data_IF_231302141992
#
_entry.id   IF_231302141992
#
_cell.length_a   1.000
_cell.length_b   1.000
_cell.length_c   1.000
_cell.angle_alpha   90.00
_cell.angle_beta   90.00
_cell.angle_gamma   90.00
#
_symmetry.space_group_name_H-M   'P 1'
#
loop_
_entity.id
_entity.type
_entity.pdbx_description
1 polymer ?
#
# COMPACT_ATOMS: atom_id res chain seq x y z
N UNK A 1 -0.14 -19.01 -55.07
CA UNK A 1 -1.69 -18.28 -54.15
C UNK A 1 -0.83 -17.15 -53.85
N UNK A 2 -2.10 -16.03 -54.52
CA UNK A 2 -1.94 -14.60 -53.46
C UNK A 2 -2.38 -14.88 -52.08
N UNK A 3 -1.50 -14.00 -51.27
CA UNK A 3 -1.84 -14.17 -49.75
C UNK A 3 -2.97 -12.81 -49.74
N UNK A 4 -4.05 -13.26 -49.03
CA UNK A 4 -5.17 -12.32 -48.77
C UNK A 4 -4.19 -11.12 -47.87
N UNK A 5 -4.71 -9.83 -48.62
CA UNK A 5 -4.25 -8.94 -47.41
C UNK A 5 -5.71 -8.28 -46.67
N UNK A 6 -5.30 -8.52 -45.00
CA UNK A 6 -6.05 -8.35 -44.27
C UNK A 6 -6.40 -6.96 -44.35
N UNK A 7 -8.06 -7.22 -43.96
CA UNK A 7 -9.07 -6.49 -44.29
C UNK A 7 -8.84 -4.98 -43.45
N UNK A 8 -8.76 -4.08 -43.66
CA UNK A 8 -8.20 -2.78 -42.62
C UNK A 8 -9.08 -2.64 -41.30
N UNK A 9 -10.82 -3.11 -41.52
CA UNK A 9 -11.72 -3.13 -40.49
C UNK A 9 -11.23 -4.43 -39.70
N UNK A 10 -10.60 -5.74 -40.20
CA UNK A 10 -10.36 -6.56 -38.87
C UNK A 10 -8.70 -6.13 -37.99
N UNK A 11 -7.81 -5.56 -39.02
CA UNK A 11 -6.98 -4.86 -38.29
C UNK A 11 -7.43 -4.00 -37.26
N UNK A 12 -7.88 -3.13 -37.27
CA UNK A 12 -8.60 -2.22 -36.49
C UNK A 12 -9.35 -2.69 -35.12
N UNK A 13 -9.95 -4.23 -35.39
CA UNK A 13 -10.72 -4.44 -34.25
C UNK A 13 -9.94 -5.44 -33.59
N UNK A 14 -8.86 -5.52 -34.10
CA UNK A 14 -7.53 -6.72 -33.27
C UNK A 14 -6.65 -6.11 -32.87
N UNK A 15 -6.38 -4.52 -33.11
CA UNK A 15 -5.79 -3.54 -32.51
C UNK A 15 -6.26 -3.20 -31.15
N UNK A 16 -7.74 -3.12 -31.20
CA UNK A 16 -8.79 -2.28 -30.33
C UNK A 16 -8.55 -3.53 -29.29
N UNK A 17 -8.78 -4.39 -29.92
CA UNK A 17 -8.91 -5.49 -28.37
C UNK A 17 -7.35 -5.90 -27.67
N UNK A 18 -6.78 -5.97 -28.63
CA UNK A 18 -4.78 -5.65 -27.62
C UNK A 18 -5.03 -4.82 -26.88
N UNK A 19 -5.21 -3.52 -27.20
CA UNK A 19 -5.47 -2.09 -26.37
C UNK A 19 -6.30 -2.32 -24.81
N UNK A 20 -8.01 -2.69 -25.08
CA UNK A 20 -8.80 -3.15 -24.21
C UNK A 20 -8.12 -4.27 -23.42
N UNK A 21 -7.35 -5.08 -23.40
CA UNK A 21 -6.66 -6.71 -22.71
C UNK A 21 -5.39 -5.93 -22.50
N UNK A 22 -4.46 -4.94 -22.68
CA UNK A 22 -3.35 -4.31 -22.27
C UNK A 22 -3.47 -2.58 -21.83
N UNK A 23 -4.62 -2.59 -21.08
CA UNK A 23 -4.66 -0.98 -20.98
C UNK A 23 -3.44 -0.86 -19.69
N UNK A 24 -2.80 0.43 -20.15
CA UNK A 24 -1.78 1.31 -19.07
C UNK A 24 -2.40 1.07 -17.41
N UNK A 25 -1.70 0.34 -16.69
CA UNK A 25 -1.93 1.45 -15.32
C UNK A 25 -0.97 1.65 -14.73
N UNK A 26 -1.14 2.36 -13.12
CA UNK A 26 -0.02 2.37 -12.59
C UNK A 26 0.35 1.07 -11.58
N UNK A 27 -0.71 1.00 -11.20
CA UNK A 27 -0.62 -0.45 -10.08
C UNK A 27 -0.61 -1.73 -10.63
N UNK A 28 0.41 -2.38 -10.06
CA UNK A 28 0.33 -4.27 -10.07
C UNK A 28 0.53 -5.05 -9.44
N UNK A 29 -0.41 -5.83 -9.65
CA UNK A 29 -0.32 -6.64 -8.38
C UNK A 29 0.40 -8.33 -8.91
N UNK A 30 1.38 -8.86 -8.22
CA UNK A 30 1.91 -10.31 -8.36
C UNK A 30 2.49 -10.98 -7.38
N UNK A 31 3.09 -12.37 -7.30
CA UNK A 31 3.07 -13.66 -6.64
C UNK A 31 4.68 -13.61 -7.06
N UNK A 32 5.45 -13.96 -6.04
CA UNK A 32 6.83 -14.38 -6.22
C UNK A 32 7.00 -15.31 -5.64
N UNK A 33 7.67 -16.41 -6.33
CA UNK A 33 7.92 -17.55 -5.20
C UNK A 33 9.56 -17.64 -4.80
N UNK A 34 9.92 -17.50 -3.68
CA UNK A 34 11.23 -17.44 -3.12
C UNK A 34 12.17 -19.03 -3.72
N UNK A 35 11.42 -19.53 -3.59
CA UNK A 35 12.34 -21.08 -4.67
C UNK A 35 12.74 -21.16 -5.82
N UNK A 36 12.08 -20.09 -6.91
CA UNK A 36 12.68 -19.86 -8.15
C UNK A 36 13.18 -18.74 -8.26
N UNK A 37 12.89 -17.35 -7.82
CA UNK A 37 13.05 -15.95 -7.28
C UNK A 37 14.94 -15.86 -7.59
N UNK A 38 15.46 -14.86 -8.04
CA UNK A 38 17.00 -14.89 -8.09
C UNK A 38 17.31 -13.92 -6.83
N UNK A 39 18.07 -14.72 -6.20
CA UNK A 39 18.47 -14.16 -4.84
C UNK A 39 18.65 -12.77 -4.26
N UNK A 40 18.53 -12.13 -4.87
CA UNK A 40 18.60 -10.41 -4.62
C UNK A 40 17.56 -9.67 -5.72
N UNK A 41 16.43 -10.06 -5.67
CA UNK A 41 15.32 -9.62 -6.66
C UNK A 41 14.62 -8.30 -6.00
N UNK A 42 15.39 -8.51 -4.76
CA UNK A 42 14.32 -7.08 -3.92
C UNK A 42 15.50 -6.04 -4.58
N UNK A 43 16.55 -6.05 -4.78
CA UNK A 43 17.67 -5.06 -5.49
C UNK A 43 17.32 -4.98 -7.13
N UNK A 44 17.10 -5.89 -7.74
CA UNK A 44 16.91 -6.13 -9.25
C UNK A 44 15.87 -5.46 -9.10
N UNK A 45 14.44 -5.52 -8.06
CA UNK A 45 13.18 -4.48 -8.28
C UNK A 45 14.01 -3.16 -8.22
N UNK A 46 14.00 -2.76 -7.42
CA UNK A 46 14.78 -1.21 -6.79
C UNK A 46 15.59 -0.63 -7.95
N UNK A 47 16.09 -1.33 -8.86
CA UNK A 47 16.79 -0.54 -10.09
C UNK A 47 16.21 -0.68 -11.41
N UNK A 48 15.52 -1.69 -11.70
CA UNK A 48 14.73 -1.42 -12.62
C UNK A 48 13.23 -1.04 -12.73
N UNK A 49 13.01 -0.27 -12.42
CA UNK A 49 11.67 0.84 -12.19
C UNK A 49 11.59 1.81 -11.75
N UNK A 50 11.12 2.92 -12.38
CA UNK A 50 10.37 3.90 -11.62
C UNK A 50 9.13 3.74 -10.95
N UNK A 51 9.21 4.49 -9.24
CA UNK A 51 7.95 3.91 -8.62
C UNK A 51 8.02 3.45 -7.35
N UNK A 52 7.32 3.09 -6.76
CA UNK A 52 7.40 2.91 -4.84
C UNK A 52 6.62 1.52 -5.57
N UNK A 53 6.82 0.15 -4.44
CA UNK A 53 6.43 -0.68 -4.47
C UNK A 53 6.18 -1.49 -2.96
N UNK A 54 5.54 -2.64 -2.60
CA UNK A 54 5.68 -3.04 -1.54
C UNK A 54 5.34 -4.47 -1.58
N UNK A 55 6.03 -5.73 -0.38
CA UNK A 55 6.56 -6.78 -0.08
C UNK A 55 5.65 -7.38 1.23
N UNK A 56 4.68 -8.50 1.13
CA UNK A 56 3.79 -9.28 2.29
C UNK A 56 5.16 -9.94 3.03
N UNK A 57 4.72 -10.27 4.01
CA UNK A 57 5.63 -11.49 4.70
C UNK A 57 5.67 -12.69 3.95
N UNK A 58 6.45 -13.29 3.91
CA UNK A 58 6.49 -14.69 3.48
C UNK A 58 4.97 -15.44 3.96
N UNK A 59 4.48 -15.71 2.81
CA UNK A 59 3.58 -16.66 2.97
C UNK A 59 3.25 -18.50 2.90
N UNK A 60 3.98 -18.66 4.05
CA UNK A 60 4.03 -20.36 4.35
C UNK A 60 3.01 -21.31 5.04
N UNK A 61 2.15 -20.41 5.54
CA UNK A 61 0.94 -21.12 6.04
C UNK A 61 0.04 -21.20 5.74
N UNK A 62 -0.31 -20.57 4.16
CA UNK A 62 -1.31 -20.66 3.30
C UNK A 62 -2.08 -22.50 3.04
N UNK A 63 -3.73 -22.47 3.06
CA UNK A 63 -3.69 -23.77 2.84
C UNK A 63 -4.53 -23.46 1.52
N UNK A 64 -4.80 -24.62 0.76
CA UNK A 64 -5.38 -25.01 -0.44
C UNK A 64 -6.99 -25.35 0.08
N UNK A 65 -7.81 -25.44 -0.98
CA UNK A 65 -9.27 -25.79 -0.52
C UNK A 65 -9.39 -27.51 -0.33
N UNK A 66 -8.11 -28.00 -0.83
CA UNK A 66 -8.58 -29.51 0.19
C UNK A 66 -7.89 -30.07 1.41
N UNK A 67 -6.70 -28.56 1.86
CA UNK A 67 -6.27 -28.46 2.99
C UNK A 67 -5.29 -28.97 3.36
N UNK A 68 -4.51 -28.91 1.51
CA UNK A 68 -2.84 -29.09 1.46
C UNK A 68 -2.01 -28.33 1.45
N UNK A 69 -0.96 -27.75 2.13
CA UNK A 69 0.30 -26.92 1.72
C UNK A 69 -0.11 -25.79 0.43
N UNK A 70 -0.16 -24.81 0.50
CA UNK A 70 0.09 -23.95 -0.60
C UNK A 70 1.91 -24.12 -0.71
N UNK A 71 2.34 -23.66 -1.86
CA UNK A 71 3.42 -23.33 -1.99
C UNK A 71 3.86 -21.81 -1.22
N UNK A 72 4.81 -21.48 -0.99
CA UNK A 72 5.38 -20.59 -0.27
C UNK A 72 5.74 -19.47 -0.84
N UNK A 73 5.03 -18.67 -0.90
CA UNK A 73 5.06 -16.80 -1.98
C UNK A 73 4.81 -15.99 -1.10
N UNK A 74 5.69 -14.92 -1.70
CA UNK A 74 5.28 -12.95 -1.53
C UNK A 74 4.44 -12.72 -2.64
N UNK A 75 3.30 -11.92 -1.87
CA UNK A 75 2.21 -11.17 -2.44
C UNK A 75 3.36 -9.73 -2.47
N UNK A 76 3.28 -9.24 -3.54
CA UNK A 76 4.21 -7.90 -4.05
C UNK A 76 3.00 -6.82 -5.02
N UNK A 77 3.17 -5.99 -4.40
CA UNK A 77 2.72 -4.52 -4.75
C UNK A 77 3.67 -3.62 -5.77
N UNK A 78 3.47 -3.39 -7.21
CA UNK A 78 4.44 -2.54 -7.91
C UNK A 78 2.98 -1.06 -8.00
N UNK A 79 4.01 0.14 -7.93
CA UNK A 79 2.96 1.20 -8.20
C UNK A 79 4.14 2.23 -9.25
N UNK A 80 3.84 2.58 -10.50
CA UNK A 80 4.82 3.19 -11.65
C UNK A 80 4.47 4.64 -11.51
N UNK A 81 5.77 5.39 -11.69
CA UNK A 81 4.90 6.68 -11.26
C UNK A 81 4.27 7.54 -12.46
N UNK A 82 4.62 6.94 -14.01
CA UNK A 82 3.56 7.09 -15.03
C UNK A 82 2.78 5.36 -15.04
N UNK A 83 1.88 5.23 -15.90
CA UNK A 83 0.99 3.95 -16.09
C UNK A 83 1.73 3.40 -17.30
N UNK A 84 1.46 2.07 -17.00
CA UNK A 84 2.26 1.40 -18.17
C UNK A 84 1.61 -0.01 -18.54
N UNK A 85 2.16 -0.85 -19.46
CA UNK A 85 1.17 -1.59 -19.71
C UNK A 85 1.88 -2.86 -19.11
N UNK A 86 0.96 -4.06 -18.86
CA UNK A 86 1.04 -5.33 -18.34
C UNK A 86 2.81 -6.13 -18.85
N UNK A 87 3.26 -5.74 -20.58
CA UNK A 87 4.29 -6.01 -20.51
C UNK A 87 5.41 -5.30 -20.12
N UNK A 88 5.56 -4.32 -19.11
CA UNK A 88 6.55 -3.79 -18.21
C UNK A 88 6.69 -4.77 -17.25
N UNK A 89 6.00 -4.86 -16.51
CA UNK A 89 6.08 -5.97 -15.47
C UNK A 89 6.29 -7.42 -15.88
N UNK A 90 5.96 -7.85 -16.98
CA UNK A 90 6.52 -9.22 -17.17
C UNK A 90 8.10 -9.41 -18.06
N UNK A 91 8.36 -8.08 -18.22
CA UNK A 91 9.94 -7.82 -18.16
C UNK A 91 10.36 -7.72 -16.85
N UNK A 92 10.20 -7.41 -15.77
CA UNK A 92 10.48 -7.21 -14.64
C UNK A 92 10.52 -8.79 -13.81
N UNK A 93 9.14 -9.57 -13.65
CA UNK A 93 9.08 -10.76 -13.69
C UNK A 93 10.09 -11.57 -14.07
N UNK A 94 10.61 -11.49 -15.36
CA UNK A 94 11.62 -12.47 -16.19
C UNK A 94 12.83 -11.87 -15.60
N UNK A 95 13.25 -10.66 -15.28
CA UNK A 95 14.43 -10.49 -15.01
C UNK A 95 15.05 -11.16 -13.41
N UNK A 96 13.63 -11.46 -12.64
CA UNK A 96 13.33 -12.20 -11.37
C UNK A 96 13.43 -13.62 -11.26
N UNK A 97 13.09 -13.99 -12.58
CA UNK A 97 13.25 -15.66 -12.55
C UNK A 97 11.77 -16.22 -12.23
N UNK A 98 10.64 -15.03 -12.30
CA UNK A 98 9.91 -15.44 -12.10
C UNK A 98 8.90 -15.40 -13.32
N UNK A 99 7.45 -16.42 -13.38
CA UNK A 99 6.06 -16.50 -14.40
C UNK A 99 5.42 -15.74 -14.60
N UNK A 100 5.34 -15.28 -15.63
CA UNK A 100 4.47 -13.86 -16.05
C UNK A 100 3.28 -13.93 -15.74
N UNK A 101 2.84 -15.14 -15.11
CA UNK A 101 1.26 -15.58 -15.07
C UNK A 101 1.15 -15.38 -13.71
N UNK A 102 2.25 -14.93 -12.84
CA UNK A 102 2.10 -14.49 -11.48
C UNK A 102 1.20 -12.96 -11.34
N UNK A 103 1.28 -12.37 -12.29
CA UNK A 103 0.41 -11.22 -11.93
C UNK A 103 -0.76 -11.49 -11.73
N UNK A 104 -1.33 -10.63 -11.00
CA UNK A 104 -3.04 -11.08 -9.89
C UNK A 104 -3.71 -10.28 -10.59
N UNK A 105 -3.30 -8.30 -10.53
CA UNK A 105 -4.27 -7.22 -11.00
C UNK A 105 -3.71 -6.26 -11.19
N UNK A 106 -4.76 -5.63 -12.21
CA UNK A 106 -3.69 -4.03 -13.24
C UNK A 106 -4.85 -3.37 -12.65
N UNK A 107 -4.67 -3.06 -11.78
CA UNK A 107 -5.86 -1.93 -11.25
C UNK A 107 -5.05 -1.06 -10.18
N UNK A 108 -5.13 0.43 -9.98
CA UNK A 108 -4.84 1.35 -9.15
C UNK A 108 -5.85 0.89 -7.85
N UNK A 109 -7.83 0.92 -7.96
CA UNK A 109 -8.61 1.03 -6.82
C UNK A 109 -8.08 -0.71 -6.24
N UNK A 110 -7.52 -1.53 -6.59
CA UNK A 110 -7.22 -2.47 -6.23
C UNK A 110 -5.83 -2.99 -5.18
N UNK A 111 -5.22 -1.86 -4.80
CA UNK A 111 -4.07 -1.66 -4.36
C UNK A 111 -4.21 -1.58 -2.63
N UNK A 112 -5.29 -0.88 -2.02
CA UNK A 112 -5.75 -0.98 -1.14
C UNK A 112 -6.15 -2.50 -0.75
N UNK A 113 -7.14 -3.14 -1.18
CA UNK A 113 -7.78 -4.35 -1.19
C UNK A 113 -6.24 -5.45 -1.37
N UNK A 114 -5.73 -5.41 -1.82
CA UNK A 114 -4.21 -6.29 -2.34
C UNK A 114 -3.11 -6.16 -0.60
N UNK A 115 -3.18 -4.72 -0.03
CA UNK A 115 -2.40 -4.61 0.48
C UNK A 115 -3.09 -4.67 2.03
N UNK A 116 -3.65 -4.77 2.18
CA UNK A 116 -4.38 -5.12 3.06
C UNK A 116 -4.67 -6.79 3.48
N UNK A 117 -5.09 -7.25 2.09
CA UNK A 117 -4.46 -8.96 2.06
C UNK A 117 -2.92 -9.40 2.44
N UNK A 118 -1.96 -8.55 2.32
CA UNK A 118 -1.10 -8.93 2.58
C UNK A 118 -0.23 -9.29 4.14
N UNK A 119 -1.56 -9.82 4.93
CA UNK A 119 -1.93 -10.23 6.42
C UNK A 119 -2.94 -11.07 6.74
N UNK A 120 -3.72 -11.01 5.70
CA UNK A 120 -5.18 -11.56 5.97
C UNK A 120 -5.72 -11.34 6.96
N UNK A 121 -5.83 -9.95 7.66
CA UNK A 121 -6.57 -9.45 8.47
C UNK A 121 -7.87 -9.48 8.29
N UNK A 122 -8.74 -9.46 7.05
CA UNK A 122 -9.96 -9.67 6.85
C UNK A 122 -10.50 -10.54 6.37
N UNK A 123 -9.72 -11.68 6.91
CA UNK A 123 -10.45 -13.12 6.39
C UNK A 123 -10.15 -14.02 7.67
N UNK A 124 -10.66 -14.23 8.54
CA UNK A 124 -10.43 -15.17 9.37
C UNK A 124 -9.91 -16.70 9.48
N UNK A 125 -10.76 -17.06 8.89
CA UNK A 125 -10.19 -18.73 7.85
C UNK A 125 -8.56 -18.59 7.64
N UNK A 126 -8.08 -17.89 7.12
CA UNK A 126 -6.86 -18.12 6.42
C UNK A 126 -5.43 -17.56 7.73
N UNK A 127 -4.29 -18.46 7.28
CA UNK A 127 -3.32 -18.03 8.23
C UNK A 127 -3.13 -16.13 8.39
N UNK A 128 -3.26 -15.73 9.27
CA UNK A 128 -2.92 -14.84 9.82
C UNK A 128 -0.98 -14.35 10.00
N UNK A 129 -0.87 -13.02 9.03
CA UNK A 129 0.18 -13.13 9.48
C UNK A 129 0.97 -11.39 9.90
N UNK A 130 1.99 -11.07 10.55
CA UNK A 130 2.08 -10.09 11.33
C UNK A 130 2.27 -8.50 9.90
N UNK A 131 2.03 -7.56 10.58
CA UNK A 131 1.93 -6.25 9.56
C UNK A 131 3.88 -5.62 9.75
N UNK A 132 4.07 -6.11 10.66
CA UNK A 132 5.73 -5.92 10.73
C UNK A 132 6.39 -6.12 9.71
N UNK A 133 6.08 -7.31 9.15
CA UNK A 133 6.80 -7.87 8.28
C UNK A 133 6.41 -7.68 6.96
N UNK A 134 5.53 -6.93 6.78
CA UNK A 134 5.27 -6.20 5.22
C UNK A 134 6.94 -5.14 5.19
N UNK A 135 7.37 -5.40 3.94
CA UNK A 135 8.57 -4.19 3.68
C UNK A 135 8.34 -3.36 2.64
N UNK A 136 8.09 -1.74 2.69
CA UNK A 136 8.07 -0.97 2.17
C UNK A 136 9.04 -0.82 1.39
N UNK A 137 9.21 -0.12 -0.08
CA UNK A 137 10.29 0.69 -0.61
C UNK A 137 9.85 1.59 -1.16
N UNK A 138 11.33 2.40 -1.70
CA UNK A 138 11.01 3.60 -2.46
C UNK A 138 9.88 4.52 -1.92
N UNK A 139 9.97 4.56 -0.66
CA UNK A 139 8.68 5.40 -0.29
C UNK A 139 7.23 5.23 -0.58
N UNK A 140 7.07 3.99 -0.62
CA UNK A 140 5.43 3.00 -0.84
C UNK A 140 4.66 3.51 0.39
N UNK A 141 3.53 4.17 0.40
CA UNK A 141 2.47 4.61 1.07
C UNK A 141 0.96 4.60 1.31
N UNK A 142 0.54 3.28 1.84
CA UNK A 142 -0.89 2.69 1.27
C UNK A 142 -1.51 4.15 1.86
N UNK A 143 -1.39 5.02 2.41
CA UNK A 143 -2.07 6.10 2.27
C UNK A 143 -2.62 7.13 1.33
N UNK A 144 -1.43 6.84 0.21
CA UNK A 144 -1.78 7.55 -1.16
C UNK A 144 -3.12 6.95 -1.54
N UNK A 145 -3.33 5.92 -1.20
CA UNK A 145 -4.65 4.89 -2.02
C UNK A 145 -5.70 4.93 -0.69
N UNK A 146 -5.80 5.63 0.32
CA UNK A 146 -6.91 5.98 0.52
C UNK A 146 -7.69 7.05 -0.10
N UNK A 147 -9.08 6.91 0.15
CA UNK A 147 -10.43 7.61 -0.09
C UNK A 147 -9.82 9.55 0.55
N UNK A 148 -10.60 10.12 0.31
CA UNK A 148 -10.41 11.79 0.67
C UNK A 148 -11.04 11.38 2.10
N UNK A 149 -12.32 10.78 1.86
CA UNK A 149 -13.18 10.19 3.38
C UNK A 149 -12.40 9.56 4.43
N UNK A 150 -11.41 7.94 4.09
CA UNK A 150 -10.62 7.51 5.22
C UNK A 150 -10.17 8.33 5.98
N UNK A 151 -8.95 9.23 4.72
CA UNK A 151 -8.15 10.18 5.53
C UNK A 151 -8.36 11.36 6.32
N UNK A 152 -9.52 11.69 6.18
CA UNK A 152 -10.25 12.85 7.17
C UNK A 152 -10.89 11.91 8.54
N UNK A 153 -10.93 10.41 8.34
CA UNK A 153 -11.49 10.13 9.37
C UNK A 153 -10.31 9.68 9.93
N UNK A 154 -9.37 9.20 9.93
CA UNK A 154 -7.92 8.46 10.14
C UNK A 154 -7.71 10.52 11.21
N UNK A 155 -7.31 11.50 10.22
CA UNK A 155 -7.01 12.88 11.06
C UNK A 155 -8.01 13.13 12.03
N UNK A 156 -9.14 12.90 12.32
CA UNK A 156 -10.22 12.65 13.23
C UNK A 156 -9.87 11.52 14.39
N UNK A 157 -9.42 10.60 14.34
CA UNK A 157 -8.73 9.55 15.48
C UNK A 157 -7.64 9.97 15.67
N UNK A 158 -6.87 10.46 15.18
CA UNK A 158 -5.48 11.23 15.71
C UNK A 158 -5.61 12.28 16.81
N UNK A 159 -6.44 13.16 16.05
CA UNK A 159 -7.26 14.41 17.26
C UNK A 159 -7.77 13.56 18.21
N UNK A 160 -8.36 12.81 18.26
CA UNK A 160 -9.40 12.50 19.28
C UNK A 160 -8.59 11.43 20.29
N UNK A 161 -7.22 10.97 19.55
CA UNK A 161 -6.03 10.39 20.83
C UNK A 161 -5.45 11.41 21.61
N UNK A 162 -5.07 12.40 20.88
CA UNK A 162 -4.40 13.78 21.42
C UNK A 162 -5.96 14.10 22.72
N UNK A 163 -6.82 14.86 22.09
CA UNK A 163 -7.62 15.11 22.77
C UNK A 163 -7.95 14.29 24.35
N UNK A 164 -7.85 12.53 24.18
CA UNK A 164 -7.94 12.08 25.28
C UNK A 164 -6.65 11.76 26.35
N UNK A 165 -5.05 11.98 25.45
CA UNK A 165 -4.14 12.25 25.64
C UNK A 165 -3.91 13.41 27.06
N UNK A 166 -4.46 14.78 26.57
CA UNK A 166 -4.54 15.99 26.83
C UNK A 166 -4.96 15.85 28.50
N UNK A 167 -6.37 15.07 28.64
CA UNK A 167 -7.43 14.92 29.34
C UNK A 167 -6.58 14.35 30.37
N UNK A 168 -6.05 12.92 30.49
CA UNK A 168 -5.65 11.82 30.83
C UNK A 168 -4.43 12.69 31.68
N UNK A 169 -3.25 13.09 31.18
CA UNK A 169 -1.89 13.49 31.81
C UNK A 169 -2.28 14.61 32.66
N UNK A 170 -3.58 15.47 32.05
CA UNK A 170 -3.25 16.88 33.05
C UNK A 170 -2.61 18.09 32.01
N UNK A 171 -2.52 18.16 30.66
CA UNK A 171 -2.32 19.00 30.16
C UNK A 171 -2.22 20.34 29.82
N UNK A 172 -1.97 21.24 30.62
CA UNK A 172 -1.89 22.66 30.79
C UNK A 172 -1.14 23.33 30.06
N UNK A 173 -0.38 22.90 29.39
CA UNK A 173 0.38 23.71 28.53
C UNK A 173 0.89 23.12 27.20
N UNK A 174 0.55 24.02 25.76
CA UNK A 174 0.77 23.27 24.86
C UNK A 174 2.45 22.90 24.18
N UNK A 175 3.60 23.61 25.16
CA UNK A 175 5.37 23.22 24.74
C UNK A 175 5.02 21.91 25.41
N UNK A 176 4.47 21.69 26.44
CA UNK A 176 4.50 20.23 26.71
C UNK A 176 3.76 19.04 26.05
N UNK A 177 2.50 19.60 25.37
CA UNK A 177 1.81 18.18 24.35
C UNK A 177 3.54 18.52 23.08
N UNK A 178 3.65 19.42 22.64
CA UNK A 178 3.97 19.67 21.89
C UNK A 178 5.56 18.90 21.71
N UNK A 179 6.29 18.99 22.62
CA UNK A 179 7.84 18.49 22.71
C UNK A 179 8.02 17.33 22.68
N UNK A 180 6.47 16.76 24.04
CA UNK A 180 6.18 15.38 23.88
C UNK A 180 5.75 14.15 22.78
N UNK A 181 5.31 15.27 21.66
CA UNK A 181 4.95 14.62 20.58
C UNK A 181 5.69 14.33 19.46
N UNK A 182 7.10 15.14 19.51
CA UNK A 182 8.43 14.86 18.92
C UNK A 182 8.90 13.74 19.29
N UNK A 183 8.87 13.37 20.62
CA UNK A 183 9.77 12.48 20.61
C UNK A 183 8.78 10.88 20.88
N UNK A 184 7.32 11.17 21.03
CA UNK A 184 6.93 9.93 20.97
C UNK A 184 5.55 9.63 19.92
N UNK A 185 5.08 10.87 19.29
CA UNK A 185 4.28 10.77 18.67
C UNK A 185 4.33 11.68 17.23
N UNK A 186 5.67 11.15 16.17
CA UNK A 186 5.47 12.27 15.61
C UNK A 186 4.72 11.99 14.27
N UNK A 187 4.05 11.48 14.08
CA UNK A 187 2.46 11.74 13.47
C UNK A 187 1.14 12.50 13.72
N UNK A 188 1.18 12.80 15.69
CA UNK A 188 0.91 13.30 16.45
C UNK A 188 1.48 15.33 16.35
N UNK A 189 2.67 15.27 15.99
CA UNK A 189 3.60 16.52 15.96
C UNK A 189 3.49 17.06 14.61
N UNK A 190 3.41 16.19 13.59
CA UNK A 190 3.00 16.64 12.19
C UNK A 190 1.50 16.91 11.76
N UNK A 191 0.67 16.50 12.00
CA UNK A 191 -0.97 17.00 12.46
C UNK A 191 -1.09 18.09 13.24
N UNK A 192 0.12 18.17 14.26
CA UNK A 192 -0.05 19.82 15.13
C UNK A 192 0.13 20.93 14.45
N UNK A 193 1.43 20.61 13.59
CA UNK A 193 2.17 21.54 13.27
C UNK A 193 1.41 22.10 11.43
N UNK A 194 0.53 21.70 11.54
CA UNK A 194 0.17 21.44 10.03
C UNK A 194 -1.81 21.96 10.29
N UNK A 195 -2.46 21.65 11.25
CA UNK A 195 -3.89 21.90 11.05
C UNK A 195 -4.17 21.48 12.65
N UNK A 196 -5.76 21.69 13.23
CA UNK A 196 -6.34 22.17 14.99
C UNK A 196 -5.54 22.72 15.75
N UNK A 197 -4.44 23.31 15.41
CA UNK A 197 -3.62 24.43 16.47
C UNK A 197 -4.55 25.13 17.77
N UNK A 198 -5.73 26.06 16.96
CA UNK A 198 -6.74 26.33 17.77
C UNK A 198 -8.04 25.76 18.06
N UNK A 199 -7.61 24.77 17.75
CA UNK A 199 -8.67 23.77 18.84
C UNK A 199 -8.17 23.05 20.20
N UNK A 200 -6.09 22.86 20.02
CA UNK A 200 -6.15 21.74 21.44
C UNK A 200 -5.57 23.55 21.71
N UNK A 201 -5.24 24.31 21.33
CA UNK A 201 -4.59 25.14 22.40
C UNK A 201 -5.85 25.84 23.41
N UNK A 202 -6.94 26.44 22.82
CA UNK A 202 -8.66 25.92 23.44
C UNK A 202 -9.07 25.15 24.50
N UNK A 203 -8.34 23.71 23.99
CA UNK A 203 -8.68 22.96 24.93
C UNK A 203 -7.99 23.03 26.44
N UNK A 204 -6.88 23.14 25.81
CA UNK A 204 -5.58 23.00 26.90
C UNK A 204 -5.77 24.36 27.80
N UNK A 205 -6.29 25.42 26.97
CA UNK A 205 -6.60 26.54 27.67
C UNK A 205 -7.51 26.34 28.85
N UNK A 206 -8.46 26.49 28.34
CA UNK A 206 -9.91 25.41 29.43
C UNK A 206 -9.29 24.09 30.58
N UNK A 207 -8.82 23.92 29.96
CA UNK A 207 -8.36 22.54 31.15
C UNK A 207 -6.90 23.25 31.85
N UNK A 208 -6.60 24.09 31.88
CA UNK A 208 -5.22 25.44 33.11
C UNK A 208 -6.62 25.99 33.78
N UNK A 209 -7.46 26.27 33.23
CA UNK A 209 -8.68 27.55 33.94
C UNK A 209 -9.27 26.63 34.82
N UNK A 210 -10.23 25.63 34.65
CA UNK A 210 -10.51 24.20 35.14
C UNK A 210 -9.16 24.16 36.54
N UNK A 211 -8.01 23.60 36.44
CA UNK A 211 -7.05 23.28 37.19
C UNK A 211 -6.82 24.43 38.23
N UNK A 212 -7.05 25.82 37.91
CA UNK A 212 -7.10 26.84 38.50
C UNK A 212 -8.11 27.74 39.65
N UNK A 213 -9.07 26.83 39.77
CA UNK A 213 -11.14 27.17 40.09
C UNK A 213 -10.81 26.27 41.39
#
# INVERSE_FOLDING_TARGET
MPKKQPNSAETHSKHDKYNQENAPYKAFGFIIYPESATPNFVEILNENFDGSWALSPLHDKDLNEDGSPKKPHFHAIIVFDKKQRPAAVKKLLKLINQNEKTITYTNNERVKGAYEYFTHQNNPEKAQYNETGIQLFKGFDINDFKSKKELKELELQLISDIEFFIQKQGITEYSDLFFWTMDNQPKWAKLLRQKYTRHITALITSQREKHRR
#
